data_IF_159879488459
#
_entry.id   IF_159879488459
#
_cell.length_a   1.000
_cell.length_b   1.000
_cell.length_c   1.000
_cell.angle_alpha   90.00
_cell.angle_beta   90.00
_cell.angle_gamma   90.00
#
_symmetry.space_group_name_H-M   'P 1'
#
loop_
_entity.id
_entity.type
_entity.pdbx_description
1 polymer ?
#
# COMPACT_ATOMS: atom_id res chain seq x y z
N UNK A 1 3.68 27.48 2.87
CA UNK A 1 4.55 26.85 1.67
C UNK A 1 4.24 25.29 2.16
N UNK A 2 3.80 24.97 1.15
CA UNK A 2 3.10 23.09 1.51
C UNK A 2 4.72 22.37 1.29
N UNK A 3 5.32 21.41 2.20
CA UNK A 3 6.51 20.37 1.52
C UNK A 3 5.99 19.43 1.42
N UNK A 4 6.78 18.69 0.09
CA UNK A 4 6.46 17.84 -0.95
C UNK A 4 7.23 16.13 0.02
N UNK A 5 6.92 15.50 0.15
CA UNK A 5 7.65 14.66 0.70
C UNK A 5 7.76 13.35 0.22
N UNK A 6 8.99 12.77 -0.62
CA UNK A 6 9.06 12.00 -1.71
C UNK A 6 9.46 10.27 -0.93
N UNK A 7 8.83 9.29 -0.60
CA UNK A 7 9.48 8.04 0.66
C UNK A 7 10.07 7.43 -0.70
N UNK A 8 11.83 7.07 -0.62
CA UNK A 8 12.82 6.64 -1.55
C UNK A 8 12.85 5.40 -1.38
N UNK A 9 13.14 4.36 -2.33
CA UNK A 9 13.56 3.00 -2.15
C UNK A 9 14.51 2.91 -1.58
N UNK A 10 14.58 1.32 -1.15
CA UNK A 10 15.89 0.81 -0.05
C UNK A 10 16.92 1.27 -0.45
N UNK A 11 17.68 1.78 -0.53
CA UNK A 11 19.26 2.49 -1.03
C UNK A 11 20.35 1.40 -0.28
N UNK A 12 21.55 1.12 -0.73
CA UNK A 12 22.59 0.71 -0.29
C UNK A 12 23.23 1.45 0.99
N UNK A 13 23.20 2.95 0.56
CA UNK A 13 23.27 4.05 1.86
C UNK A 13 22.64 3.75 3.21
N UNK A 14 21.28 3.65 2.97
CA UNK A 14 20.86 3.15 4.08
C UNK A 14 20.63 2.30 4.48
N UNK A 15 21.77 1.11 4.55
CA UNK A 15 22.38 -0.30 5.47
C UNK A 15 23.38 0.44 5.85
N UNK A 16 23.45 0.48 7.11
CA UNK A 16 24.46 1.13 8.04
C UNK A 16 25.72 0.45 7.02
N UNK A 17 26.71 1.56 7.19
CA UNK A 17 28.24 0.96 6.62
C UNK A 17 28.26 0.79 7.94
N UNK A 18 29.15 -0.77 7.91
CA UNK A 18 29.23 -1.75 8.94
C UNK A 18 30.68 -1.13 10.28
N UNK A 19 31.34 0.45 9.49
CA UNK A 19 32.36 0.62 10.11
C UNK A 19 32.28 1.36 11.18
N UNK A 20 31.70 2.68 11.02
CA UNK A 20 31.33 3.36 11.94
C UNK A 20 30.21 4.04 13.28
N UNK A 21 28.69 3.25 12.22
CA UNK A 21 27.41 3.92 13.11
C UNK A 21 27.05 3.25 13.95
N UNK A 22 28.37 2.07 15.23
CA UNK A 22 27.60 1.22 16.14
C UNK A 22 27.01 1.37 17.56
N UNK A 23 26.06 2.96 17.33
CA UNK A 23 25.86 3.81 18.34
C UNK A 23 23.53 3.79 17.95
N UNK A 24 23.44 3.70 17.04
CA UNK A 24 22.13 3.49 16.83
C UNK A 24 21.63 3.01 15.38
N UNK A 25 21.94 1.71 14.78
CA UNK A 25 21.17 1.16 13.62
C UNK A 25 19.99 1.74 13.92
N UNK A 26 19.42 2.31 12.54
CA UNK A 26 18.15 2.64 12.22
C UNK A 26 17.24 1.02 12.55
N UNK A 27 16.38 0.86 13.33
CA UNK A 27 15.91 -0.34 13.08
C UNK A 27 14.90 -0.27 11.95
N UNK A 28 14.72 -1.30 11.02
CA UNK A 28 14.69 -1.49 9.69
C UNK A 28 13.01 -1.07 9.99
N UNK A 29 12.14 -0.43 9.62
CA UNK A 29 10.70 0.11 9.80
C UNK A 29 9.97 -1.20 9.49
N UNK A 30 8.94 -1.79 10.30
CA UNK A 30 8.51 -2.96 10.27
C UNK A 30 7.27 -2.46 9.20
N UNK A 31 6.18 -3.55 8.25
CA UNK A 31 5.58 -2.63 7.31
C UNK A 31 4.72 -4.29 7.11
N UNK A 32 3.59 -3.98 6.76
CA UNK A 32 2.94 -4.74 6.53
C UNK A 32 1.79 -4.60 5.27
N UNK A 33 1.37 -5.43 4.54
CA UNK A 33 0.37 -5.09 3.46
C UNK A 33 -0.05 -6.51 3.35
N UNK A 34 -1.51 -6.36 2.98
CA UNK A 34 -2.44 -7.29 2.37
C UNK A 34 -2.90 -7.00 0.95
N UNK A 35 -2.97 -8.21 0.68
CA UNK A 35 -3.76 -8.63 -0.84
C UNK A 35 -4.98 -9.77 -1.09
N UNK A 36 -6.17 -8.90 -1.04
CA UNK A 36 -7.29 -9.31 -1.30
C UNK A 36 -7.18 -9.94 -3.03
N UNK A 37 -8.03 -11.14 -3.26
CA UNK A 37 -8.57 -11.51 -4.30
C UNK A 37 -9.97 -12.03 -4.46
N UNK A 38 -10.54 -10.81 -4.82
CA UNK A 38 -12.52 -11.62 -5.06
C UNK A 38 -11.92 -12.53 -6.16
N UNK A 39 -12.79 -13.68 -4.81
CA UNK A 39 -13.18 -15.82 -5.99
C UNK A 39 -11.93 -16.48 -5.81
N UNK A 40 -11.17 -16.23 -5.25
CA UNK A 40 -9.79 -16.50 -4.52
C UNK A 40 -8.66 -17.02 -5.88
N UNK A 41 -7.97 -18.19 -5.50
CA UNK A 41 -7.28 -18.60 -6.54
C UNK A 41 -7.36 -19.83 -6.90
N UNK A 42 -7.68 -20.10 -7.85
CA UNK A 42 -7.76 -21.11 -8.72
C UNK A 42 -7.44 -22.76 -7.85
N UNK A 43 -8.03 -24.01 -7.60
CA UNK A 43 -7.61 -24.76 -6.92
C UNK A 43 -6.89 -25.44 -7.72
N UNK A 44 -6.22 -25.38 -8.67
CA UNK A 44 -5.48 -26.15 -9.42
C UNK A 44 -3.70 -25.81 -8.76
N UNK A 45 -3.63 -24.24 -9.18
CA UNK A 45 -2.68 -23.24 -8.72
C UNK A 45 -2.28 -23.21 -7.51
N UNK A 46 -2.91 -23.86 -6.69
CA UNK A 46 -2.55 -24.14 -5.23
C UNK A 46 -1.74 -25.42 -4.91
N UNK A 47 -1.83 -26.21 -6.33
CA UNK A 47 -1.17 -27.55 -5.75
C UNK A 47 0.51 -27.67 -6.52
N UNK A 48 0.94 -26.43 -6.77
CA UNK A 48 1.77 -26.65 -8.28
C UNK A 48 3.13 -26.52 -7.15
N UNK A 49 3.17 -26.47 -5.98
CA UNK A 49 4.18 -25.90 -4.93
C UNK A 49 4.69 -24.36 -5.26
N UNK A 50 5.78 -23.94 -5.73
CA UNK A 50 6.64 -22.88 -6.66
C UNK A 50 6.69 -23.52 -7.93
N UNK A 51 6.24 -24.16 -8.69
CA UNK A 51 5.98 -24.16 -10.08
C UNK A 51 5.13 -23.42 -10.67
N UNK A 52 5.55 -22.62 -12.18
CA UNK A 52 4.69 -21.75 -12.56
C UNK A 52 4.43 -20.46 -12.07
N UNK A 53 3.54 -19.50 -11.45
CA UNK A 53 3.40 -18.70 -11.25
C UNK A 53 4.06 -17.94 -10.21
N UNK A 54 4.06 -18.82 -9.34
CA UNK A 54 5.42 -18.57 -7.79
C UNK A 54 6.64 -18.95 -7.88
N UNK A 55 6.88 -19.48 -8.95
CA UNK A 55 8.40 -19.75 -9.68
C UNK A 55 9.74 -18.84 -9.20
N UNK A 56 9.24 -17.45 -9.86
CA UNK A 56 9.79 -16.07 -9.34
C UNK A 56 10.21 -16.17 -7.93
N UNK A 57 9.46 -16.41 -6.84
CA UNK A 57 9.17 -16.19 -5.43
C UNK A 57 10.24 -17.41 -5.10
N UNK A 58 10.83 -18.69 -5.23
CA UNK A 58 11.69 -19.53 -4.67
C UNK A 58 13.00 -19.12 -4.02
N UNK A 59 13.48 -18.15 -4.53
CA UNK A 59 14.78 -17.83 -4.19
C UNK A 59 14.44 -16.93 -2.65
N UNK A 60 13.07 -17.40 -2.30
CA UNK A 60 12.48 -16.59 -0.97
C UNK A 60 11.71 -17.90 -0.28
N UNK A 61 11.91 -18.76 -0.64
CA UNK A 61 11.24 -20.01 0.25
C UNK A 61 11.55 -20.04 1.43
N UNK A 62 12.37 -19.62 1.92
CA UNK A 62 12.74 -19.69 3.39
C UNK A 62 12.50 -18.68 4.38
N UNK A 63 12.30 -17.70 3.95
CA UNK A 63 10.92 -16.45 4.15
C UNK A 63 9.86 -16.30 3.83
N UNK A 64 9.20 -17.54 3.05
CA UNK A 64 7.68 -16.84 2.96
C UNK A 64 6.65 -18.32 3.72
N UNK A 65 5.77 -18.09 3.82
CA UNK A 65 4.77 -19.12 4.73
C UNK A 65 3.67 -19.23 3.96
N UNK A 66 3.36 -20.38 2.69
CA UNK A 66 2.42 -20.51 1.97
C UNK A 66 1.55 -21.14 2.77
N UNK A 67 0.51 -20.78 3.17
CA UNK A 67 -0.57 -21.81 3.45
C UNK A 67 -1.80 -21.72 2.60
N UNK A 68 -2.22 -23.60 2.64
CA UNK A 68 -2.97 -23.82 1.24
C UNK A 68 -4.60 -24.22 2.13
N UNK A 69 -5.60 -24.69 1.24
CA UNK A 69 -6.45 -24.85 1.70
C UNK A 69 -7.36 -24.58 3.22
N UNK A 70 -6.65 -23.45 3.07
CA UNK A 70 -7.80 -22.45 4.71
C UNK A 70 -9.07 -22.50 4.63
N UNK A 71 -9.29 -22.52 5.14
CA UNK A 71 -10.85 -22.43 5.41
C UNK A 71 -11.14 -21.76 6.78
N UNK A 72 -12.22 -21.07 6.44
CA UNK A 72 -12.69 -20.09 7.49
C UNK A 72 -14.22 -20.20 7.99
N UNK A 73 -14.00 -22.04 8.52
CA UNK A 73 -15.02 -22.44 9.04
C UNK A 73 -15.96 -21.76 10.78
N UNK A 74 -15.53 -21.17 11.15
CA UNK A 74 -15.83 -20.31 11.98
C UNK A 74 -16.24 -19.16 11.69
N UNK A 75 -16.31 -18.64 10.46
CA UNK A 75 -17.21 -17.50 10.21
C UNK A 75 -17.92 -17.79 8.88
N UNK A 76 -18.09 -19.06 8.51
CA UNK A 76 -19.23 -19.44 7.87
C UNK A 76 -20.59 -19.79 8.52
N UNK A 77 -21.24 -18.35 8.73
CA UNK A 77 -22.38 -18.20 9.04
C UNK A 77 -23.89 -18.03 8.72
N UNK A 78 -24.79 -19.08 9.54
CA UNK A 78 -25.72 -19.75 8.90
C UNK A 78 -26.52 -18.46 7.99
N UNK A 79 -27.02 -18.30 7.06
CA UNK A 79 -28.20 -17.34 6.55
C UNK A 79 -27.47 -16.07 6.10
N UNK A 80 -25.82 -16.11 6.05
CA UNK A 80 -25.28 -15.09 5.46
C UNK A 80 -24.44 -15.20 4.40
N UNK A 81 -24.19 -14.62 3.35
CA UNK A 81 -23.41 -14.55 1.79
C UNK A 81 -22.35 -14.89 2.13
N UNK A 82 -21.61 -16.31 1.61
CA UNK A 82 -20.34 -16.92 1.58
C UNK A 82 -19.01 -15.37 1.13
N UNK A 83 -19.55 -14.08 0.25
CA UNK A 83 -18.47 -13.74 -0.21
C UNK A 83 -18.52 -12.39 1.00
N UNK A 84 -19.46 -12.12 2.11
CA UNK A 84 -19.22 -11.07 2.84
C UNK A 84 -18.88 -11.74 4.29
N UNK A 85 -18.88 -12.93 4.40
CA UNK A 85 -18.49 -13.36 5.80
C UNK A 85 -16.82 -13.61 5.73
N UNK A 86 -16.54 -14.90 4.64
CA UNK A 86 -15.30 -14.74 3.70
C UNK A 86 -14.59 -13.70 3.76
N UNK A 87 -15.11 -12.22 2.99
CA UNK A 87 -14.45 -11.24 2.70
C UNK A 87 -13.88 -10.49 4.04
N UNK A 88 -14.80 -10.78 5.27
CA UNK A 88 -14.38 -10.12 6.50
C UNK A 88 -13.04 -11.04 7.25
N UNK A 89 -13.53 -12.52 7.26
CA UNK A 89 -12.82 -13.17 7.60
C UNK A 89 -11.05 -12.98 6.84
N UNK A 90 -10.96 -12.91 6.14
CA UNK A 90 -9.70 -12.86 5.15
C UNK A 90 -8.43 -12.90 5.97
N UNK A 91 -8.45 -11.38 6.42
CA UNK A 91 -7.39 -10.84 7.44
C UNK A 91 -7.87 -10.57 8.83
N UNK A 92 -9.10 -11.20 9.36
CA UNK A 92 -9.34 -11.10 10.84
C UNK A 92 -9.26 -11.99 11.59
N UNK A 93 -9.78 -13.36 10.55
CA UNK A 93 -9.76 -14.72 10.73
C UNK A 93 -11.38 -14.69 11.65
N UNK A 94 -12.18 -13.51 11.88
CA UNK A 94 -13.20 -13.36 12.67
C UNK A 94 -14.79 -13.13 12.06
N UNK A 95 -15.48 -13.71 12.10
CA UNK A 95 -16.51 -13.57 11.78
C UNK A 95 -17.52 -11.18 11.37
N UNK A 96 -17.97 -11.10 10.75
CA UNK A 96 -18.40 -9.89 10.64
C UNK A 96 -19.64 -9.86 11.95
N UNK A 97 -19.10 -8.53 12.41
CA UNK A 97 -20.14 -7.85 13.89
C UNK A 97 -21.23 -6.90 13.11
N UNK A 98 -22.49 -7.25 12.64
CA UNK A 98 -23.67 -6.58 12.02
C UNK A 98 -22.84 -6.55 10.53
N UNK A 99 -23.40 -5.17 9.99
CA UNK A 99 -23.01 -5.20 8.60
C UNK A 99 -21.66 -3.84 8.54
N UNK A 100 -21.33 -3.47 9.46
CA UNK A 100 -20.13 -2.26 9.61
C UNK A 100 -18.86 -2.74 9.75
N UNK A 101 -19.19 -3.33 10.32
CA UNK A 101 -17.76 -4.23 11.02
C UNK A 101 -17.43 -5.45 11.40
N UNK A 102 -15.99 -5.91 11.82
CA UNK A 102 -15.36 -7.35 11.78
C UNK A 102 -15.95 -7.69 13.09
N UNK A 103 -15.66 -8.96 13.42
CA UNK A 103 -15.68 -9.40 14.88
C UNK A 103 -13.99 -8.98 15.80
N UNK A 104 -13.41 -8.89 14.97
CA UNK A 104 -11.93 -8.21 15.53
C UNK A 104 -10.37 -7.86 14.53
N UNK A 105 -10.21 -7.28 15.15
CA UNK A 105 -9.00 -6.37 14.20
C UNK A 105 -8.40 -7.65 13.05
N UNK A 106 -7.98 -6.45 12.06
CA UNK A 106 -7.19 -7.10 10.84
C UNK A 106 -5.64 -7.28 10.93
N UNK A 107 -5.16 -8.39 10.44
CA UNK A 107 -3.28 -8.62 10.52
C UNK A 107 -2.70 -7.57 10.65
N UNK A 108 -2.81 -6.31 9.89
CA UNK A 108 -2.43 -5.09 9.38
C UNK A 108 -2.40 -4.52 10.86
N UNK A 109 -3.40 -4.19 11.52
CA UNK A 109 -3.58 -3.37 12.23
C UNK A 109 -3.21 -4.16 13.54
N UNK A 110 -3.52 -5.36 13.61
CA UNK A 110 -2.52 -6.52 14.62
C UNK A 110 -1.11 -5.96 15.25
N UNK A 111 -0.30 -5.77 13.80
CA UNK A 111 1.08 -5.73 13.59
C UNK A 111 1.47 -3.96 13.59
N UNK A 112 0.58 -3.57 12.80
CA UNK A 112 0.76 -1.99 13.61
C UNK A 112 0.66 -1.46 15.19
N UNK A 113 -0.30 -2.18 15.75
CA UNK A 113 -0.20 -2.14 17.35
C UNK A 113 1.21 -2.45 17.82
N UNK A 114 1.58 -3.84 17.91
CA UNK A 114 2.38 -4.73 18.31
C UNK A 114 3.40 -4.09 18.00
N UNK A 115 3.87 -3.39 16.90
CA UNK A 115 5.46 -2.22 16.68
C UNK A 115 5.30 -0.78 16.87
N UNK A 116 4.40 -0.50 16.85
CA UNK A 116 3.85 1.08 17.17
C UNK A 116 3.16 1.31 18.22
N UNK A 117 3.08 0.70 19.41
CA UNK A 117 1.98 1.13 20.32
C UNK A 117 1.36 2.69 20.23
N UNK A 118 2.91 3.20 20.37
CA UNK A 118 2.75 4.81 20.86
C UNK A 118 2.32 5.65 19.55
N UNK A 119 2.08 4.96 18.03
CA UNK A 119 1.80 5.68 17.11
C UNK A 119 2.81 5.34 16.03
N UNK A 120 2.70 5.56 14.67
CA UNK A 120 3.73 5.73 13.66
C UNK A 120 4.38 6.33 13.34
N UNK A 121 5.80 6.48 13.10
CA UNK A 121 6.82 7.32 12.90
C UNK A 121 6.50 8.76 11.73
N UNK A 122 6.29 9.59 12.08
CA UNK A 122 6.47 11.49 11.41
C UNK A 122 6.37 11.32 10.05
N UNK A 123 5.03 11.22 9.35
CA UNK A 123 5.40 11.34 7.38
C UNK A 123 4.80 9.75 6.82
N UNK A 124 4.39 8.37 7.64
CA UNK A 124 4.60 7.60 7.74
C UNK A 124 2.62 7.83 6.92
N UNK A 125 2.13 7.46 5.92
CA UNK A 125 0.90 7.08 6.09
C UNK A 125 0.34 6.23 6.61
N UNK A 126 -0.70 6.32 7.45
CA UNK A 126 -0.96 5.52 8.49
C UNK A 126 -1.60 4.15 7.85
N UNK A 127 -2.90 3.94 7.01
CA UNK A 127 -3.23 3.05 6.63
C UNK A 127 -3.70 3.76 5.24
N UNK A 128 -3.31 2.88 4.30
CA UNK A 128 -3.79 2.87 2.70
C UNK A 128 -4.67 1.56 2.01
N UNK A 129 -5.15 1.91 1.82
CA UNK A 129 -6.41 1.04 1.08
C UNK A 129 -6.59 1.29 -0.40
N UNK A 130 -6.29 0.52 -1.03
CA UNK A 130 -6.51 0.50 -2.53
C UNK A 130 -7.03 -0.82 -3.78
N UNK A 131 -8.50 -0.72 -4.35
CA UNK A 131 -8.60 -1.51 -5.08
C UNK A 131 -9.82 -1.25 -5.64
N UNK A 132 -10.35 -2.23 -6.81
CA UNK A 132 -11.64 -2.24 -7.38
C UNK A 132 -12.15 -3.18 -6.87
N UNK A 133 -13.58 -2.24 -6.83
CA UNK A 133 -14.80 -3.51 -5.69
C UNK A 133 -16.30 -3.30 -6.76
N UNK A 134 -16.85 -4.09 -5.81
CA UNK A 134 -18.29 -3.67 -6.06
C UNK A 134 -18.95 -3.03 -5.17
N UNK A 135 -19.64 -1.94 -4.96
CA UNK A 135 -20.58 -0.90 -4.34
C UNK A 135 -21.90 -1.46 -4.01
N UNK A 136 -21.99 -2.66 -4.07
CA UNK A 136 -23.30 -3.66 -4.15
C UNK A 136 -23.52 -4.44 -3.15
N UNK A 137 -22.99 -4.20 -1.49
CA UNK A 137 -23.30 -4.84 -0.21
C UNK A 137 -23.04 -4.30 1.41
N UNK A 138 -22.89 -4.66 1.75
CA UNK A 138 -22.23 -4.87 3.02
C UNK A 138 -20.76 -4.39 3.16
N UNK A 139 -20.76 -3.02 3.88
CA UNK A 139 -19.13 -2.86 4.03
C UNK A 139 -17.89 -3.58 4.37
N UNK A 140 -17.87 -5.01 4.77
CA UNK A 140 -16.68 -5.95 5.34
C UNK A 140 -16.82 -6.71 3.94
N UNK A 141 -17.95 -6.46 2.55
CA UNK A 141 -17.60 -7.28 1.47
C UNK A 141 -16.16 -6.76 0.95
N UNK A 142 -16.26 -5.49 1.16
CA UNK A 142 -14.58 -4.95 -0.08
C UNK A 142 -14.15 -4.34 0.96
N UNK A 143 -14.22 -4.01 2.20
CA UNK A 143 -13.27 -3.51 3.63
C UNK A 143 -12.66 -4.59 3.81
N UNK A 144 -11.15 -4.69 4.04
CA UNK A 144 -10.42 -5.95 4.43
C UNK A 144 -9.04 -5.08 5.48
N UNK A 145 -9.76 -3.80 6.21
CA UNK A 145 -9.08 -3.48 7.23
C UNK A 145 -9.34 -3.16 8.19
N UNK A 146 -8.98 -3.34 9.51
CA UNK A 146 -10.05 -3.09 10.58
C UNK A 146 -9.25 -3.28 11.75
N UNK A 147 -9.58 -1.82 12.61
CA UNK A 147 -9.02 -1.47 14.33
C UNK A 147 -9.16 -2.82 15.11
N UNK A 148 -8.62 -2.29 15.76
CA UNK A 148 -8.91 -3.04 17.18
C UNK A 148 -10.30 -3.50 17.94
N UNK A 149 -11.13 -2.46 18.15
CA UNK A 149 -12.34 -2.49 18.13
C UNK A 149 -13.38 -3.10 17.00
N UNK A 150 -12.79 -3.61 15.70
CA UNK A 150 -13.90 -4.34 14.15
C UNK A 150 -14.07 -3.03 13.65
N UNK A 151 -14.13 -1.72 14.01
CA UNK A 151 -14.56 -1.21 13.07
C UNK A 151 -12.98 -0.67 11.54
N UNK A 152 -13.95 0.20 10.53
CA UNK A 152 -13.09 -0.15 9.36
C UNK A 152 -12.01 1.11 9.09
N UNK A 153 -10.28 0.75 9.37
CA UNK A 153 -9.51 1.21 9.40
C UNK A 153 -9.19 2.00 8.28
N UNK A 154 -9.24 2.14 7.35
CA UNK A 154 -9.32 3.16 5.98
C UNK A 154 -10.21 2.45 4.96
N UNK A 155 -11.16 3.53 4.16
CA UNK A 155 -11.99 3.64 3.63
C UNK A 155 -11.07 3.31 1.76
N UNK A 156 -11.55 2.52 1.00
CA UNK A 156 -10.96 2.06 -0.13
C UNK A 156 -10.63 3.72 -0.81
N UNK A 157 -9.69 3.66 -1.13
CA UNK A 157 -9.43 4.68 -2.69
C UNK A 157 -9.49 4.14 -4.20
N UNK A 158 -10.78 4.89 -4.70
CA UNK A 158 -10.80 4.24 -5.95
C UNK A 158 -10.36 5.20 -7.31
N UNK A 159 -9.93 5.61 -6.35
CA UNK A 159 -9.24 7.52 -7.83
C UNK A 159 -8.32 7.45 -7.67
N UNK A 160 -7.17 6.50 -8.85
CA UNK A 160 -5.88 6.60 -8.91
C UNK A 160 -5.16 8.07 -8.33
N UNK A 161 -6.30 8.68 -9.11
CA UNK A 161 -5.66 10.65 -8.25
C UNK A 161 -5.50 10.47 -7.17
N UNK A 162 -6.69 10.61 -6.09
CA UNK A 162 -6.92 10.61 -4.64
C UNK A 162 -5.86 9.82 -3.85
N UNK A 163 -5.56 8.57 -4.60
CA UNK A 163 -4.40 7.70 -3.92
C UNK A 163 -3.01 8.20 -4.08
N UNK A 164 -2.61 8.41 -5.68
CA UNK A 164 -1.33 9.24 -5.59
C UNK A 164 -0.94 10.79 -4.65
N UNK A 165 -2.32 11.70 -4.85
CA UNK A 165 -2.25 12.59 -3.81
C UNK A 165 -2.28 12.49 -2.05
N UNK A 166 -3.02 11.00 -1.58
CA UNK A 166 -2.58 10.68 -0.28
C UNK A 166 -1.20 10.33 -0.14
N UNK A 167 -0.76 9.71 -1.00
CA UNK A 167 0.79 9.03 -0.82
C UNK A 167 1.78 10.03 -0.97
N UNK A 168 1.69 10.88 -1.88
CA UNK A 168 2.72 11.75 -2.24
C UNK A 168 2.58 13.52 -1.83
N UNK A 169 1.55 13.70 -1.45
CA UNK A 169 0.83 14.65 -1.00
C UNK A 169 0.00 15.31 -2.66
N UNK A 170 -0.59 16.58 -2.09
CA UNK A 170 -1.21 17.43 -3.18
C UNK A 170 -0.52 18.75 -3.20
N UNK A 171 -0.30 19.16 -4.34
CA UNK A 171 0.16 20.65 -4.79
C UNK A 171 -1.16 21.43 -4.44
N UNK A 172 -1.45 22.02 -3.29
CA UNK A 172 -2.12 23.32 -2.71
C UNK A 172 -1.44 24.66 -2.90
N UNK A 173 -1.53 24.97 -4.22
CA UNK A 173 -1.81 26.62 -4.38
C UNK A 173 -2.67 27.27 -4.63
N UNK A 174 -2.87 28.56 -3.16
CA UNK A 174 -3.90 29.30 -3.46
C UNK A 174 -3.92 30.41 -4.79
N UNK A 175 -5.22 30.67 -5.21
CA UNK A 175 -5.14 31.45 -6.30
C UNK A 175 -5.13 31.04 -8.02
N UNK A 176 -4.90 30.35 -8.18
CA UNK A 176 -4.63 29.79 -9.60
C UNK A 176 -5.74 29.11 -10.25
N UNK A 177 -5.97 29.78 -11.76
CA UNK A 177 -6.87 28.45 -12.82
C UNK A 177 -6.21 27.30 -12.75
N UNK A 178 -7.52 26.52 -13.01
CA UNK A 178 -7.73 25.13 -13.18
C UNK A 178 -6.23 24.43 -14.10
N UNK A 179 -6.34 25.03 -15.25
CA UNK A 179 -5.07 24.99 -16.23
C UNK A 179 -3.71 24.85 -15.34
N UNK A 180 -3.23 26.15 -14.61
CA UNK A 180 -2.18 26.26 -14.45
C UNK A 180 -2.31 25.33 -12.59
N UNK A 181 -3.01 24.79 -12.31
CA UNK A 181 -3.19 23.76 -10.94
C UNK A 181 -3.02 22.27 -11.57
N UNK A 182 -3.40 22.21 -12.78
CA UNK A 182 -2.73 20.60 -13.32
C UNK A 182 -1.43 20.65 -13.69
N UNK A 183 -0.32 21.36 -14.19
CA UNK A 183 0.52 22.15 -14.60
C UNK A 183 1.60 21.64 -13.73
N UNK A 184 1.52 22.53 -11.94
CA UNK A 184 2.84 22.00 -11.17
C UNK A 184 2.59 20.57 -10.79
N UNK A 185 3.45 20.02 -10.86
CA UNK A 185 3.65 18.30 -10.53
C UNK A 185 4.48 18.68 -9.52
N UNK A 186 4.04 17.35 -8.62
CA UNK A 186 4.81 16.64 -7.26
C UNK A 186 6.45 16.82 -7.52
N UNK A 187 6.57 16.37 -8.49
CA UNK A 187 8.28 15.93 -9.26
C UNK A 187 8.77 17.52 -9.62
N UNK A 188 7.96 18.43 -9.96
CA UNK A 188 8.41 19.78 -10.15
C UNK A 188 8.70 20.60 -8.74
N UNK A 189 8.53 20.07 -7.80
CA UNK A 189 8.87 20.36 -6.34
C UNK A 189 10.49 19.70 -5.78
N UNK A 190 10.33 18.67 -6.28
CA UNK A 190 11.51 17.50 -6.09
C UNK A 190 12.19 17.34 -7.35
N UNK A 191 12.55 18.58 -8.42
CA UNK A 191 13.65 18.52 -9.11
C UNK A 191 15.04 18.69 -9.04
N UNK A 192 15.19 19.82 -7.86
CA UNK A 192 16.72 19.77 -7.62
C UNK A 192 17.25 18.91 -6.91
N UNK A 193 16.57 17.86 -5.82
CA UNK A 193 16.92 16.82 -5.06
C UNK A 193 17.24 15.66 -6.26
N UNK A 194 16.15 15.91 -7.15
CA UNK A 194 16.31 14.48 -8.87
C UNK A 194 17.87 14.92 -9.10
N UNK A 195 18.14 15.53 -9.53
CA UNK A 195 19.50 16.78 -9.52
C UNK A 195 20.87 16.73 -9.33
N UNK A 196 20.46 16.57 -7.71
CA UNK A 196 21.19 16.52 -6.66
C UNK A 196 21.60 14.75 -6.45
N UNK A 197 20.59 13.59 -6.23
CA UNK A 197 20.59 12.40 -6.08
C UNK A 197 21.09 11.44 -7.04
N UNK A 198 21.05 12.27 -8.55
CA UNK A 198 20.90 11.68 -9.81
C UNK A 198 21.89 11.73 -10.76
N UNK A 199 22.74 13.06 -9.99
CA UNK A 199 23.77 13.52 -10.93
C UNK A 199 25.29 13.54 -10.56
N UNK A 200 26.43 13.67 -11.47
CA UNK A 200 27.74 13.51 -10.89
C UNK A 200 28.24 13.99 -9.92
N UNK A 201 28.15 14.33 -9.08
CA UNK A 201 28.09 14.82 -7.78
C UNK A 201 27.31 14.06 -6.17
N UNK A 202 26.23 13.23 -6.84
CA UNK A 202 25.48 12.48 -6.00
C UNK A 202 26.32 11.43 -4.80
N UNK A 203 25.67 11.41 -3.74
CA UNK A 203 26.37 10.98 -2.81
C UNK A 203 25.90 9.47 -2.83
N UNK A 204 25.13 9.06 -3.71
CA UNK A 204 24.95 7.54 -3.96
C UNK A 204 25.70 6.75 -4.74
N UNK A 205 26.28 5.51 -4.44
CA UNK A 205 26.74 4.43 -5.88
C UNK A 205 25.98 4.36 -7.02
N UNK A 206 26.65 3.77 -7.63
CA UNK A 206 25.37 3.85 -9.20
C UNK A 206 24.64 2.85 -8.85
N UNK A 207 24.64 1.47 -7.95
CA UNK A 207 23.21 0.91 -8.03
C UNK A 207 21.81 1.68 -7.23
N UNK A 208 22.27 2.02 -6.58
CA UNK A 208 21.32 3.43 -5.74
C UNK A 208 20.72 4.49 -6.44
N UNK A 209 21.82 4.99 -6.99
CA UNK A 209 21.52 5.86 -8.29
C UNK A 209 20.77 5.55 -8.95
N UNK A 210 20.84 4.37 -9.58
CA UNK A 210 19.91 3.86 -10.74
C UNK A 210 18.34 3.58 -10.17
N UNK A 211 18.30 2.91 -8.82
CA UNK A 211 17.01 3.09 -8.53
C UNK A 211 15.92 4.22 -7.86
N UNK A 212 17.13 5.29 -7.47
CA UNK A 212 16.59 6.49 -6.93
C UNK A 212 15.93 7.03 -8.97
N UNK A 213 16.56 7.09 -9.56
CA UNK A 213 16.30 7.70 -10.77
C UNK A 213 14.96 7.26 -11.61
N UNK A 214 14.94 4.99 -11.52
CA UNK A 214 14.19 4.38 -11.76
C UNK A 214 12.36 5.21 -10.60
N UNK A 215 12.72 4.83 -9.80
CA UNK A 215 11.82 5.70 -8.60
C UNK A 215 10.84 6.74 -9.07
N UNK A 216 11.57 7.26 -9.76
CA UNK A 216 11.59 8.67 -9.74
C UNK A 216 10.63 9.22 -11.44
N UNK A 217 11.40 8.24 -11.92
CA UNK A 217 10.55 8.08 -13.02
C UNK A 217 9.40 7.56 -13.55
N UNK A 218 9.41 6.28 -12.31
CA UNK A 218 7.61 5.75 -12.15
C UNK A 218 6.65 6.50 -11.52
N UNK A 219 7.16 7.44 -10.49
CA UNK A 219 6.52 7.95 -10.27
C UNK A 219 6.02 9.26 -11.02
N UNK A 220 6.48 9.72 -11.53
CA UNK A 220 6.18 10.59 -12.85
C UNK A 220 5.32 10.03 -13.77
N UNK A 221 5.60 8.54 -14.33
CA UNK A 221 4.46 8.35 -15.14
C UNK A 221 3.20 7.78 -14.28
N UNK A 222 3.02 7.33 -12.49
CA UNK A 222 1.59 7.21 -12.36
C UNK A 222 1.31 8.66 -12.10
N UNK A 223 1.80 9.88 -12.00
CA UNK A 223 1.64 11.30 -12.16
C UNK A 223 0.79 11.47 -13.23
N UNK A 224 1.43 11.66 -14.26
CA UNK A 224 0.86 11.79 -15.78
C UNK A 224 -0.55 10.86 -16.12
N UNK A 225 -0.48 9.22 -15.82
CA UNK A 225 -1.43 8.62 -15.93
C UNK A 225 -2.60 8.86 -14.82
N UNK A 226 -2.35 9.18 -13.39
CA UNK A 226 -3.85 9.65 -12.64
C UNK A 226 -4.16 10.53 -13.20
N UNK A 227 -3.47 11.66 -13.77
CA UNK A 227 -4.04 13.40 -14.46
C UNK A 227 -4.16 13.26 -16.08
N UNK A 228 -4.16 12.47 -16.48
CA UNK A 228 -4.28 11.70 -17.83
C UNK A 228 -5.66 11.73 -18.00
N UNK A 229 -6.38 10.93 -16.75
CA UNK A 229 -7.78 10.46 -16.96
C UNK A 229 -9.14 11.57 -16.67
N UNK A 230 -9.25 12.00 -18.14
CA UNK A 230 -10.24 12.88 -18.07
C UNK A 230 -11.68 12.24 -17.40
N UNK A 231 -12.15 13.06 -16.56
CA UNK A 231 -13.73 12.78 -16.22
C UNK A 231 -14.52 12.71 -17.62
N UNK A 232 -15.15 10.98 -17.53
CA UNK A 232 -16.01 11.08 -18.15
C UNK A 232 -17.32 11.19 -17.59
N UNK A 233 -18.22 12.41 -17.66
CA UNK A 233 -19.21 12.82 -17.45
C UNK A 233 -20.46 11.71 -17.30
N UNK A 234 -20.95 11.36 -16.15
CA UNK A 234 -21.62 10.32 -16.08
C UNK A 234 -22.90 10.74 -16.49
N UNK A 235 -23.22 10.65 -17.70
CA UNK A 235 -24.29 10.07 -18.95
C UNK A 235 -23.70 10.81 -20.55
N UNK A 236 -23.82 9.46 -20.62
CA UNK A 236 -23.14 8.98 -22.23
C UNK A 236 -23.14 7.47 -22.50
#
# INVERSE_FOLDING_TARGET
MGAVTIGLPLLEEMLASTAVAANATPEIPIRAFNVFFGLGIPAPLQKEGFQGVLQPLQPLSKKLLIMREVDHVRCDEKGINAHYDGATAAFTAEPPDGEAKSGGPSIDQVIRRAHYPDGLPKGMVPTLAGGTFFRRSRVGRYVHSYNMDGTVAATIQEKPRELFERVFGGVALAGGDRSERLKRSVLDTVVEDYRHYTGANSPLGASSRARVADHLDRIREFEQRAFAMKHRQPNG
#
